data_IF_911248646352
#
_entry.id   IF_911248646352
#
_cell.length_a   1.000
_cell.length_b   1.000
_cell.length_c   1.000
_cell.angle_alpha   90.00
_cell.angle_beta   90.00
_cell.angle_gamma   90.00
#
_symmetry.space_group_name_H-M   'P 1'
#
loop_
_entity.id
_entity.type
_entity.pdbx_description
1 polymer ?
#
# COMPACT_ATOMS: atom_id res chain seq x y z
N UNK A 1 -49.26 21.99 -13.19
CA UNK A 1 -48.69 21.26 -12.34
C UNK A 1 -46.96 20.46 -12.91
N UNK A 2 -45.89 21.25 -12.87
CA UNK A 2 -45.18 20.59 -13.12
C UNK A 2 -44.53 19.78 -12.31
N UNK A 3 -44.23 18.86 -11.84
CA UNK A 3 -43.06 17.90 -10.68
C UNK A 3 -41.73 18.60 -11.10
N UNK A 4 -41.14 19.53 -10.57
CA UNK A 4 -40.05 19.58 -10.38
C UNK A 4 -39.36 18.78 -9.43
N UNK A 5 -38.48 17.64 -10.22
CA UNK A 5 -37.73 16.64 -9.43
C UNK A 5 -36.68 17.60 -9.00
N UNK A 6 -36.47 17.52 -7.62
CA UNK A 6 -35.39 18.36 -7.14
C UNK A 6 -34.24 16.63 -7.19
N UNK A 7 -33.21 16.74 -7.38
CA UNK A 7 -31.72 15.59 -7.70
C UNK A 7 -31.66 15.11 -5.67
N UNK A 8 -31.64 14.09 -5.87
CA UNK A 8 -31.62 13.64 -4.73
C UNK A 8 -30.53 13.58 -4.08
N UNK A 9 -30.02 13.61 -2.45
CA UNK A 9 -29.02 14.64 -1.87
C UNK A 9 -28.39 13.34 -1.79
N UNK A 10 -28.66 12.15 -1.88
CA UNK A 10 -27.62 10.91 -1.67
C UNK A 10 -27.07 10.83 -2.78
N UNK A 11 -26.87 11.46 -4.17
CA UNK A 11 -26.04 11.14 -5.32
C UNK A 11 -24.55 11.53 -5.52
N UNK A 12 -23.99 12.29 -4.21
CA UNK A 12 -22.98 12.82 -3.96
C UNK A 12 -21.93 11.98 -3.16
N UNK A 13 -21.40 10.18 -3.20
CA UNK A 13 -20.66 9.99 -3.19
C UNK A 13 -19.18 10.17 -3.60
N UNK A 14 -18.92 10.75 -2.90
CA UNK A 14 -17.40 11.24 -4.05
C UNK A 14 -16.70 10.25 -4.92
N UNK A 15 -16.51 10.70 -5.89
CA UNK A 15 -16.48 9.72 -6.57
C UNK A 15 -14.41 10.82 -6.70
N UNK A 16 -13.95 9.56 -5.62
CA UNK A 16 -12.32 9.68 -6.01
C UNK A 16 -11.74 8.80 -7.21
N UNK A 17 -10.68 8.84 -7.75
CA UNK A 17 -9.90 8.14 -9.19
C UNK A 17 -11.44 7.78 -9.75
N UNK A 18 -11.19 8.04 -11.06
CA UNK A 18 -12.56 7.85 -11.77
C UNK A 18 -12.60 5.87 -12.17
N UNK A 19 -11.60 5.44 -11.83
CA UNK A 19 -11.21 3.98 -11.64
C UNK A 19 -10.99 3.09 -10.19
N UNK A 20 -10.11 3.76 -9.61
CA UNK A 20 -9.34 3.37 -8.16
C UNK A 20 -10.22 3.38 -6.95
N UNK A 21 -10.88 4.50 -6.68
CA UNK A 21 -11.38 5.69 -5.68
C UNK A 21 -10.69 5.80 -5.02
N UNK A 22 -10.22 6.26 -3.86
CA UNK A 22 -9.73 6.93 -2.72
C UNK A 22 -8.80 6.42 -2.76
N UNK A 23 -7.47 7.15 -2.37
CA UNK A 23 -5.92 7.38 -1.81
C UNK A 23 -6.00 6.60 -0.76
N UNK A 24 -5.65 5.38 -0.59
CA UNK A 24 -5.65 4.91 1.03
C UNK A 24 -4.35 5.07 1.55
N UNK A 25 -3.12 4.69 0.85
CA UNK A 25 -1.77 4.49 1.03
C UNK A 25 -1.06 4.96 0.05
N UNK A 26 0.01 5.63 0.57
CA UNK A 26 1.26 5.70 -0.26
C UNK A 26 2.75 4.95 0.11
N UNK A 27 3.28 4.29 -0.80
CA UNK A 27 4.07 3.61 -0.08
C UNK A 27 5.67 3.99 -0.98
N UNK A 28 6.62 4.32 -0.18
CA UNK A 28 7.75 4.48 0.08
C UNK A 28 8.90 3.55 -0.29
N UNK A 29 9.71 3.10 -1.33
CA UNK A 29 10.75 2.06 -1.60
C UNK A 29 11.96 2.88 -1.31
N UNK A 30 12.79 2.68 -0.31
CA UNK A 30 14.00 3.49 0.86
C UNK A 30 15.37 2.06 1.07
N UNK A 31 16.01 2.46 0.74
CA UNK A 31 17.12 1.70 0.70
C UNK A 31 17.83 1.50 2.51
N UNK A 32 17.35 2.28 2.98
CA UNK A 32 17.61 2.26 4.92
C UNK A 32 16.19 2.44 5.18
N UNK A 33 15.46 1.00 6.03
CA UNK A 33 14.25 1.66 6.38
C UNK A 33 14.22 1.77 8.00
N UNK A 34 15.22 1.65 8.66
CA UNK A 34 15.69 2.26 9.74
C UNK A 34 15.69 3.29 10.32
N UNK A 35 16.77 3.94 9.09
CA UNK A 35 16.97 5.42 8.88
C UNK A 35 15.88 6.75 8.55
N UNK A 36 15.41 5.86 7.64
CA UNK A 36 14.12 6.26 6.92
C UNK A 36 12.46 6.34 8.13
N UNK A 37 12.88 5.60 9.06
CA UNK A 37 11.32 5.29 10.27
C UNK A 37 12.29 6.80 10.88
N UNK A 38 13.49 6.62 11.43
CA UNK A 38 14.23 7.78 12.33
C UNK A 38 13.77 9.03 11.63
N UNK A 39 13.95 9.25 10.35
CA UNK A 39 12.97 10.72 9.39
C UNK A 39 11.83 11.28 9.75
N UNK A 40 11.05 9.74 9.53
CA UNK A 40 9.77 10.48 9.82
C UNK A 40 9.02 11.02 11.31
N UNK A 41 9.88 9.99 11.80
CA UNK A 41 9.49 10.38 13.55
C UNK A 41 10.21 11.74 13.58
N UNK A 42 11.23 11.77 13.71
CA UNK A 42 12.38 13.11 14.10
C UNK A 42 11.61 14.20 13.22
N UNK A 43 11.83 13.78 11.97
CA UNK A 43 11.75 15.49 11.37
C UNK A 43 10.03 15.62 10.82
N UNK A 44 9.48 14.52 10.46
CA UNK A 44 8.17 14.28 10.21
C UNK A 44 7.28 14.62 10.79
N UNK A 45 7.40 14.05 12.04
CA UNK A 45 6.38 13.92 13.48
C UNK A 45 5.52 12.79 13.47
N UNK A 46 5.51 12.05 12.30
CA UNK A 46 4.36 10.63 11.85
C UNK A 46 4.91 9.36 12.48
N UNK A 47 4.12 8.84 12.92
CA UNK A 47 4.18 7.34 13.92
C UNK A 47 3.08 7.33 14.42
N UNK A 48 2.67 6.31 15.59
CA UNK A 48 3.97 5.54 15.79
C UNK A 48 4.15 4.29 14.13
N UNK A 49 5.10 3.81 13.99
CA UNK A 49 5.74 2.86 13.12
C UNK A 49 5.20 1.54 13.84
N UNK A 50 4.59 0.52 12.81
CA UNK A 50 4.11 -0.55 13.03
C UNK A 50 5.53 -1.34 11.81
N UNK A 51 6.50 -1.97 12.57
CA UNK A 51 7.56 -2.62 11.98
C UNK A 51 7.57 -3.91 11.56
N UNK A 52 7.61 -4.83 10.32
CA UNK A 52 7.64 -6.40 10.18
C UNK A 52 8.87 -6.59 9.63
N UNK A 53 9.77 -6.84 10.34
CA UNK A 53 11.74 -7.00 9.52
C UNK A 53 11.03 -7.76 8.46
N UNK A 54 10.72 -9.03 8.14
CA UNK A 54 11.02 -10.08 7.44
C UNK A 54 9.20 -10.48 7.37
N UNK A 55 8.74 -9.85 6.32
CA UNK A 55 7.36 -10.13 5.63
C UNK A 55 7.47 -11.42 4.58
N UNK A 56 6.33 -12.63 5.39
CA UNK A 56 6.39 -13.69 4.74
C UNK A 56 4.93 -13.28 3.73
N UNK A 57 5.55 -13.93 2.57
CA UNK A 57 4.77 -13.51 1.34
C UNK A 57 4.18 -15.53 1.03
N UNK A 58 3.25 -15.10 0.62
CA UNK A 58 2.30 -16.76 0.40
C UNK A 58 2.57 -17.00 -1.28
N UNK A 59 2.94 -16.43 -1.99
CA UNK A 59 3.58 -16.22 -3.68
C UNK A 59 3.47 -14.79 -3.93
N UNK A 60 4.57 -14.62 -4.63
CA UNK A 60 4.77 -13.18 -5.49
C UNK A 60 4.98 -13.32 -6.93
N UNK A 61 4.88 -12.62 -7.63
CA UNK A 61 5.43 -12.62 -9.04
C UNK A 61 5.92 -11.29 -9.41
N UNK A 62 7.12 -11.57 -10.67
CA UNK A 62 7.06 -9.97 -10.98
C UNK A 62 7.19 -10.18 -12.32
N UNK A 63 6.76 -9.47 -13.33
CA UNK A 63 6.64 -9.38 -15.01
C UNK A 63 6.27 -10.59 -15.06
N UNK A 64 5.23 -11.16 -14.81
CA UNK A 64 4.77 -12.59 -14.91
C UNK A 64 5.28 -13.86 -14.56
N UNK A 65 6.40 -13.82 -13.99
CA UNK A 65 7.59 -14.98 -13.18
C UNK A 65 7.84 -14.51 -11.90
N UNK A 66 7.15 -16.45 -10.91
CA UNK A 66 7.82 -16.01 -9.53
C UNK A 66 8.96 -15.42 -9.35
N UNK A 67 9.13 -15.09 -8.11
CA UNK A 67 10.11 -13.88 -7.31
C UNK A 67 9.87 -14.22 -5.82
N UNK A 68 11.23 -14.53 -5.34
CA UNK A 68 11.47 -15.01 -3.77
C UNK A 68 12.00 -13.63 -3.05
N UNK A 69 11.24 -12.56 -3.59
CA UNK A 69 11.37 -11.16 -2.78
C UNK A 69 11.01 -11.12 -1.14
N UNK A 70 12.39 -10.46 -0.85
CA UNK A 70 12.46 -10.67 0.62
C UNK A 70 12.29 -9.23 0.97
N UNK A 71 11.44 -8.87 2.05
CA UNK A 71 11.30 -7.83 2.38
C UNK A 71 10.86 -7.52 3.96
N UNK A 72 11.10 -5.69 4.21
CA UNK A 72 11.09 -5.46 5.29
C UNK A 72 9.97 -4.54 4.99
N UNK A 73 8.59 -4.37 5.84
CA UNK A 73 7.62 -2.80 5.75
C UNK A 73 7.69 -2.18 6.86
N UNK A 74 7.25 -1.19 6.95
CA UNK A 74 6.71 -0.40 8.45
C UNK A 74 5.78 0.65 7.57
N UNK A 75 4.56 0.74 8.69
CA UNK A 75 2.96 1.57 8.65
C UNK A 75 2.83 2.70 9.52
N UNK A 76 2.53 3.60 9.16
CA UNK A 76 2.38 4.74 10.27
C UNK A 76 1.04 5.49 9.04
N UNK A 77 0.38 6.01 10.20
CA UNK A 77 -1.04 6.86 9.64
C UNK A 77 -0.63 8.43 9.82
N UNK A 78 -0.91 9.55 8.86
CA UNK A 78 -1.14 10.70 9.15
C UNK A 78 -2.09 11.18 8.51
N UNK A 79 -3.25 11.90 9.36
CA UNK A 79 -4.52 11.44 9.19
C UNK A 79 -5.02 10.19 8.68
N UNK A 80 -6.03 10.44 7.12
CA UNK A 80 -6.17 9.33 6.87
C UNK A 80 -5.64 8.71 5.84
N UNK A 81 -4.45 9.00 5.97
CA UNK A 81 -3.39 8.48 4.80
C UNK A 81 -2.42 7.45 5.82
N UNK A 82 -2.25 6.39 5.14
CA UNK A 82 -1.25 5.64 5.63
C UNK A 82 0.24 5.46 4.86
N UNK A 83 1.20 5.52 5.34
CA UNK A 83 2.41 5.77 5.24
C UNK A 83 2.66 4.57 5.37
N UNK A 84 3.29 3.99 4.19
CA UNK A 84 4.35 2.31 3.88
C UNK A 84 5.59 3.00 3.48
N UNK A 85 6.67 2.61 4.36
CA UNK A 85 8.06 2.54 4.06
C UNK A 85 8.53 0.91 3.47
N UNK A 86 9.21 0.55 2.27
CA UNK A 86 9.38 -0.50 1.82
C UNK A 86 10.55 -0.70 1.71
N UNK A 87 11.75 -1.91 2.28
CA UNK A 87 13.00 -2.02 1.67
C UNK A 87 12.83 -3.47 1.32
N UNK A 88 13.54 -3.98 0.15
CA UNK A 88 13.50 -4.90 -0.18
C UNK A 88 15.01 -5.23 0.27
N UNK A 89 14.93 -6.54 1.47
CA UNK A 89 16.35 -7.33 1.09
C UNK A 89 17.04 -7.68 1.26
N UNK A 90 16.58 -8.88 -0.15
CA UNK A 90 17.48 -9.41 -1.22
C UNK A 90 17.38 -8.86 -2.92
N UNK A 91 18.32 -9.52 -4.08
CA UNK A 91 18.40 -9.15 -5.14
C UNK A 91 17.14 -9.49 -5.88
N UNK A 92 16.09 -10.12 -5.63
CA UNK A 92 15.15 -11.00 -6.22
C UNK A 92 14.28 -9.94 -7.19
N UNK A 93 13.53 -10.74 -8.42
CA UNK A 93 13.37 -9.68 -9.06
C UNK A 93 11.69 -8.72 -9.14
N UNK A 94 11.80 -7.79 -8.87
CA UNK A 94 10.56 -7.11 -8.23
C UNK A 94 10.65 -5.12 -8.95
N UNK A 95 9.38 -4.64 -9.00
CA UNK A 95 8.94 -3.27 -8.98
C UNK A 95 10.29 -2.21 -7.85
N UNK A 96 10.17 -2.63 -6.81
CA UNK A 96 11.18 -2.03 -5.71
C UNK A 96 12.43 -1.77 -6.39
N UNK A 97 12.76 -3.00 -6.57
CA UNK A 97 14.65 -3.10 -7.27
C UNK A 97 14.71 -2.61 -8.43
N UNK A 98 13.72 -2.34 -9.53
CA UNK A 98 13.61 -1.57 -10.89
C UNK A 98 13.46 0.04 -10.60
N UNK A 99 12.99 0.41 -9.73
CA UNK A 99 12.77 1.63 -9.05
C UNK A 99 14.34 2.16 -8.19
N UNK A 100 14.39 1.25 -7.49
CA UNK A 100 15.86 1.99 -7.44
C UNK A 100 17.15 1.84 -7.99
N UNK A 101 16.90 0.62 -8.74
CA UNK A 101 18.17 0.83 -9.64
C UNK A 101 17.68 2.04 -11.19
N UNK A 102 16.55 2.33 -11.05
CA UNK A 102 16.56 3.34 -11.74
C UNK A 102 17.18 4.73 -11.21
N UNK A 103 18.07 4.55 -10.07
CA UNK A 103 18.33 5.76 -9.39
C UNK A 103 17.41 6.57 -8.81
N UNK A 104 16.29 6.10 -8.64
CA UNK A 104 15.50 6.56 -7.47
C UNK A 104 14.92 6.00 -5.93
N UNK A 105 14.54 6.87 -5.27
CA UNK A 105 13.98 6.43 -3.90
C UNK A 105 13.06 7.56 -3.33
N UNK A 106 12.21 7.00 -2.29
CA UNK A 106 10.92 7.60 -1.93
C UNK A 106 9.93 6.95 -2.98
N UNK A 107 8.58 7.88 -2.76
CA UNK A 107 7.66 8.10 -3.15
C UNK A 107 7.23 6.86 -4.31
N UNK A 108 6.76 5.60 -4.82
CA UNK A 108 6.95 4.56 -5.60
C UNK A 108 5.63 4.68 -6.21
N UNK A 109 4.59 4.48 -5.15
CA UNK A 109 3.28 3.91 -5.46
C UNK A 109 2.10 4.75 -4.79
N UNK A 110 0.68 4.68 -5.29
CA UNK A 110 -0.35 5.05 -4.28
C UNK A 110 -1.33 4.02 -4.79
N UNK A 111 -1.61 3.55 -3.08
CA UNK A 111 -2.87 2.32 -3.13
C UNK A 111 -4.17 2.36 -2.81
N UNK A 112 -4.89 1.39 -3.56
CA UNK A 112 -6.25 1.75 -3.46
C UNK A 112 -6.95 0.56 -2.87
N UNK A 113 -7.61 0.64 -1.58
CA UNK A 113 -8.20 -0.62 -0.91
C UNK A 113 -9.29 -1.10 -1.76
N UNK A 114 -9.77 -2.09 -1.74
CA UNK A 114 -11.06 -2.68 -2.18
C UNK A 114 -11.46 -3.83 -1.14
N UNK A 115 -12.88 -4.59 -1.00
CA UNK A 115 -13.73 -5.56 -0.26
C UNK A 115 -13.47 -6.34 -1.75
N UNK A 116 -13.99 -5.89 -2.70
CA UNK A 116 -14.11 -6.42 -4.27
C UNK A 116 -12.95 -6.33 -5.06
N UNK A 117 -11.95 -7.20 -4.61
CA UNK A 117 -10.32 -7.21 -5.43
C UNK A 117 -10.51 -7.84 -6.61
N UNK A 118 -10.81 -8.61 -6.93
CA UNK A 118 -11.59 -9.40 -8.29
C UNK A 118 -11.94 -8.41 -9.53
N UNK A 119 -12.89 -7.97 -9.31
CA UNK A 119 -13.51 -6.91 -9.98
C UNK A 119 -13.01 -5.76 -10.55
N UNK A 120 -12.31 -4.72 -9.30
CA UNK A 120 -11.52 -3.49 -9.48
C UNK A 120 -9.99 -4.40 -10.84
N UNK A 121 -9.59 -6.06 -10.13
CA UNK A 121 -8.52 -6.09 -10.87
C UNK A 121 -8.64 -6.74 -12.14
N UNK A 122 -10.20 -6.96 -12.33
CA UNK A 122 -10.33 -7.45 -14.09
C UNK A 122 -10.99 -5.98 -15.13
N UNK A 123 -11.23 -5.29 -14.48
CA UNK A 123 -12.03 -3.58 -14.35
C UNK A 123 -10.12 -2.97 -15.05
N UNK A 124 -9.13 -3.08 -13.97
CA UNK A 124 -8.35 -2.41 -14.29
C UNK A 124 -7.26 -2.79 -15.88
N UNK A 125 -6.97 -4.37 -15.76
CA UNK A 125 -6.57 -4.99 -17.13
C UNK A 125 -7.65 -4.85 -17.83
N UNK A 126 -8.94 -4.39 -17.96
CA UNK A 126 -9.88 -3.82 -19.37
C UNK A 126 -9.45 -2.82 -19.68
N UNK A 127 -9.07 -1.62 -18.52
CA UNK A 127 -8.45 -0.41 -19.09
C UNK A 127 -7.68 -0.09 -19.79
N UNK A 128 -6.22 -1.04 -19.87
CA UNK A 128 -5.52 -1.40 -20.63
C UNK A 128 -4.20 -1.49 -19.55
N UNK A 129 -4.50 -1.33 -18.02
CA UNK A 129 -3.64 -1.14 -16.96
C UNK A 129 -2.90 -2.64 -17.18
N UNK A 130 -0.81 -2.79 -16.69
CA UNK A 130 -0.60 -4.02 -17.33
C UNK A 130 -0.09 -4.38 -15.80
N UNK A 131 0.07 -5.46 -15.01
CA UNK A 131 0.20 -6.07 -13.67
C UNK A 131 2.11 -6.07 -14.24
N UNK A 132 2.58 -5.40 -13.37
CA UNK A 132 4.38 -5.24 -13.18
C UNK A 132 4.99 -5.94 -11.84
N UNK A 133 3.97 -6.17 -10.94
CA UNK A 133 4.28 -7.88 -10.10
C UNK A 133 2.93 -7.64 -8.98
N UNK A 134 2.51 -8.39 -8.46
CA UNK A 134 1.44 -8.83 -7.85
C UNK A 134 1.59 -9.99 -6.62
N UNK A 135 1.18 -9.89 -5.70
CA UNK A 135 1.36 -11.28 -4.62
C UNK A 135 0.37 -11.80 -3.32
N UNK A 136 0.35 -11.93 -2.65
CA UNK A 136 -0.46 -12.13 -1.27
C UNK A 136 0.56 -12.66 -0.44
N UNK A 137 -0.30 -12.07 0.89
CA UNK A 137 0.38 -11.79 2.10
C UNK A 137 -0.93 -11.92 3.23
N UNK A 138 -0.68 -13.34 4.00
CA UNK A 138 -1.34 -13.95 4.89
C UNK A 138 -2.74 -14.26 4.88
N UNK A 139 -2.82 -14.84 3.69
CA UNK A 139 -3.88 -15.95 2.88
C UNK A 139 -4.21 -15.51 1.68
N UNK A 140 -5.75 -15.87 1.19
CA UNK A 140 -6.04 -15.60 -0.16
C UNK A 140 -6.99 -14.09 -0.02
N UNK A 141 -7.16 -13.80 1.13
CA UNK A 141 -8.22 -12.09 1.10
C UNK A 141 -6.44 -11.08 1.66
N UNK A 142 -5.25 -11.45 1.01
CA UNK A 142 -4.19 -10.45 1.47
C UNK A 142 -4.05 -10.76 -0.13
N UNK A 143 -4.17 -10.33 -1.09
CA UNK A 143 -3.89 -10.05 -2.38
C UNK A 143 -3.46 -8.58 -2.61
N UNK A 144 -2.71 -8.53 -3.20
CA UNK A 144 -1.76 -6.99 -3.62
C UNK A 144 -1.50 -7.23 -5.22
N UNK A 145 -1.87 -5.84 -6.29
CA UNK A 145 -1.06 -6.39 -7.48
C UNK A 145 -1.10 -4.61 -8.21
N UNK A 146 0.35 -4.32 -8.45
CA UNK A 146 0.55 -2.87 -8.90
C UNK A 146 1.26 -2.90 -10.18
N UNK A 147 0.33 -2.35 -10.70
CA UNK A 147 0.44 -2.03 -12.39
C UNK A 147 1.15 -0.72 -12.97
N UNK A 148 1.93 -1.54 -13.72
CA UNK A 148 3.06 -0.57 -14.36
C UNK A 148 2.61 0.38 -15.07
N UNK A 149 2.98 1.97 -14.48
CA UNK A 149 2.65 3.15 -15.19
C UNK A 149 3.93 4.25 -14.88
N UNK A 150 5.41 3.36 -14.78
CA UNK A 150 6.20 4.06 -14.87
C UNK A 150 6.89 4.64 -15.58
N UNK A 151 5.84 4.80 -16.47
CA UNK A 151 6.47 5.99 -17.71
C UNK A 151 6.01 7.09 -17.10
N UNK A 152 6.08 7.48 -15.71
CA UNK A 152 5.91 8.68 -15.32
C UNK A 152 6.12 8.55 -13.99
N UNK A 153 7.89 9.11 -12.92
CA UNK A 153 7.80 8.82 -11.79
C UNK A 153 6.69 9.52 -10.80
N UNK A 154 6.50 8.29 -9.69
CA UNK A 154 5.77 8.04 -8.71
C UNK A 154 3.96 8.35 -8.66
N UNK A 155 3.57 7.55 -9.95
CA UNK A 155 2.45 7.23 -10.63
C UNK A 155 2.21 5.46 -10.19
N UNK A 156 2.86 4.91 -9.74
CA UNK A 156 2.46 3.26 -10.03
C UNK A 156 1.25 3.01 -8.68
N UNK A 157 0.12 2.46 -9.39
CA UNK A 157 -0.80 1.99 -8.59
C UNK A 157 -0.99 0.56 -8.22
N UNK A 158 -0.94 0.92 -6.71
CA UNK A 158 -1.03 -0.61 -5.87
C UNK A 158 -3.14 -0.63 -5.85
N UNK A 159 -3.29 -1.63 -6.48
CA UNK A 159 -4.94 -1.91 -5.52
C UNK A 159 -4.42 -3.58 -4.12
N UNK A 160 -4.87 -3.11 -3.24
CA UNK A 160 -5.21 -3.94 -2.04
C UNK A 160 -6.40 -4.77 -1.43
N UNK A 161 -6.25 -5.94 -1.50
CA UNK A 161 -7.70 -6.67 -0.71
C UNK A 161 -7.70 -6.27 0.67
N UNK A 162 -8.58 -5.85 1.19
CA UNK A 162 -8.52 -5.29 2.56
C UNK A 162 -9.50 -6.45 2.93
N UNK A 163 -10.53 -7.44 2.92
CA UNK A 163 -11.57 -7.92 2.93
C UNK A 163 -11.06 -8.88 4.18
N UNK A 164 -9.98 -9.16 4.67
CA UNK A 164 -9.23 -10.15 5.32
C UNK A 164 -8.72 -9.81 6.99
N UNK A 165 -7.47 -10.19 7.31
CA UNK A 165 -6.93 -10.14 8.42
C UNK A 165 -6.21 -8.25 8.04
N UNK A 166 -5.29 -8.22 6.94
CA UNK A 166 -5.05 -6.97 6.39
C UNK A 166 -6.09 -5.78 6.71
N UNK A 167 -6.99 -5.78 6.38
CA UNK A 167 -7.88 -4.58 6.41
C UNK A 167 -8.07 -4.11 8.12
N UNK A 168 -8.69 -5.58 9.20
CA UNK A 168 -8.24 -5.03 10.77
C UNK A 168 -6.92 -4.65 10.82
N UNK A 169 -5.81 -4.91 10.18
CA UNK A 169 -4.76 -4.30 10.95
C UNK A 169 -4.51 -2.79 10.65
N UNK A 170 -4.63 -2.45 8.98
CA UNK A 170 -4.74 -1.09 8.83
C UNK A 170 -5.89 -0.11 9.39
N UNK A 171 -6.59 -0.51 10.04
CA UNK A 171 -7.80 0.16 10.70
C UNK A 171 -7.49 0.01 12.58
N UNK A 172 -6.75 -0.25 12.79
CA UNK A 172 -6.27 -0.90 14.44
C UNK A 172 -4.76 0.64 14.20
N UNK A 173 -3.93 0.05 13.37
CA UNK A 173 -2.80 1.16 12.97
C UNK A 173 -2.97 2.57 13.14
N UNK A 174 -4.30 3.18 12.34
CA UNK A 174 -4.66 4.41 12.07
C UNK A 174 -5.45 4.49 13.93
N UNK A 175 -6.31 3.52 14.01
CA UNK A 175 -7.05 3.77 15.15
C UNK A 175 -5.60 4.51 16.46
N UNK A 176 -4.54 3.39 16.66
CA UNK A 176 -3.52 3.67 17.60
C UNK A 176 -2.63 5.09 17.26
N UNK A 177 -2.53 5.54 15.79
CA UNK A 177 -1.70 6.69 15.50
C UNK A 177 -2.48 8.07 16.14
N UNK A 178 -4.04 8.01 15.98
CA UNK A 178 -4.63 9.18 16.53
C UNK A 178 -4.71 9.62 17.49
N UNK A 179 -4.08 9.12 18.65
CA UNK A 179 -3.71 10.12 20.04
C UNK A 179 -2.35 9.99 19.93
N UNK A 180 -1.44 9.01 19.37
CA UNK A 180 -0.26 9.35 19.10
C UNK A 180 0.79 10.18 20.31
N UNK A 181 1.54 10.95 20.78
CA UNK A 181 2.21 11.68 21.62
C UNK A 181 3.58 11.35 21.47
N UNK A 182 4.08 10.77 20.51
CA UNK A 182 5.52 10.31 20.32
C UNK A 182 6.24 9.15 21.22
N UNK A 183 5.68 8.76 22.09
CA UNK A 183 5.80 7.73 22.87
C UNK A 183 6.26 6.14 22.30
N UNK A 184 6.88 5.94 22.44
CA UNK A 184 7.15 4.04 21.63
C UNK A 184 7.05 4.03 20.37
N UNK A 185 8.13 4.53 19.60
CA UNK A 185 7.29 5.08 17.90
C UNK A 185 7.79 4.25 16.69
N UNK A 186 8.19 2.74 17.58
CA UNK A 186 8.60 1.92 16.79
C UNK A 186 7.99 0.95 17.38
N UNK A 187 6.93 -0.03 16.89
CA UNK A 187 6.44 -1.43 17.53
C UNK A 187 6.40 -1.91 16.03
N UNK A 188 7.68 -3.17 16.78
CA UNK A 188 7.94 -4.34 16.07
C UNK A 188 6.52 -5.41 16.31
N UNK A 189 6.39 -6.00 14.66
CA UNK A 189 5.20 -7.10 14.56
C UNK A 189 5.81 -8.03 14.22
N UNK A 190 6.17 -8.76 14.81
CA UNK A 190 6.57 -10.54 14.74
C UNK A 190 5.85 -11.26 14.19
N UNK A 191 6.49 -12.08 12.97
CA UNK A 191 5.52 -13.49 12.58
C UNK A 191 5.67 -14.49 13.08
N UNK A 192 4.36 -15.09 13.79
CA UNK A 192 4.49 -16.05 14.77
C UNK A 192 5.04 -17.31 13.72
N UNK A 193 6.35 -17.49 14.15
CA UNK A 193 6.81 -18.88 13.75
C UNK A 193 6.47 -20.07 14.73
N UNK A 194 5.46 -20.43 14.26
CA UNK A 194 4.85 -22.03 15.22
C UNK A 194 4.98 -22.62 13.91
#
# INVERSE_FOLDING_TARGET
>A
MEIVLYPNPEENKSRMSRIFGKVCQNGYVVRDIEAAMQHWIEVMGVGPWFYIEDVETDWFTCRGQPSDVKMSIALANSGDLQIELIQQRNDAPSMYREFLAAGHEGLQHMSYWTTDYQQLYDRALAAGYQVGHEGQIGGPQGRFAYFDTQAHPGTVIEISDISGVKGKTFAHIRKVAADWDGSDPIRVIRSRRD
#
